data_IF_355908161186
#
_entry.id   IF_355908161186
#
_cell.length_a   1.000
_cell.length_b   1.000
_cell.length_c   1.000
_cell.angle_alpha   90.00
_cell.angle_beta   90.00
_cell.angle_gamma   90.00
#
_symmetry.space_group_name_H-M   'P 1'
#
loop_
_entity.id
_entity.type
_entity.pdbx_description
1 polymer ?
#
# COMPACT_ATOMS: atom_id res chain seq x y z
N UNK A 1 -10.84 -11.48 -31.24
CA UNK A 1 -11.30 -11.65 -29.45
C UNK A 1 -10.98 -12.48 -29.02
N UNK A 2 -10.97 -12.59 -27.97
CA UNK A 2 -10.09 -14.27 -27.45
C UNK A 2 -10.31 -14.33 -25.93
N UNK A 3 -11.22 -15.53 -25.57
CA UNK A 3 -11.20 -15.66 -23.54
C UNK A 3 -10.36 -16.28 -23.28
N UNK A 4 -9.25 -15.48 -22.25
CA UNK A 4 -7.73 -15.78 -21.80
C UNK A 4 -8.65 -16.02 -20.56
N UNK A 5 -8.16 -17.56 -19.81
CA UNK A 5 -7.70 -18.22 -18.43
C UNK A 5 -6.59 -17.41 -18.06
N UNK A 6 -5.86 -16.87 -16.77
CA UNK A 6 -5.20 -16.00 -16.43
C UNK A 6 -4.48 -16.96 -14.96
N UNK A 7 -3.83 -17.52 -14.67
CA UNK A 7 -3.40 -18.26 -13.69
C UNK A 7 -1.93 -17.40 -13.10
N UNK A 8 -2.04 -16.65 -11.63
CA UNK A 8 -0.43 -16.11 -11.49
C UNK A 8 -0.45 -16.83 -10.00
N UNK A 9 0.76 -17.53 -9.89
CA UNK A 9 1.05 -17.70 -8.16
C UNK A 9 1.43 -16.66 -7.54
N UNK A 10 1.01 -16.78 -6.45
CA UNK A 10 1.40 -15.50 -5.63
C UNK A 10 2.35 -16.12 -4.54
N UNK A 11 3.30 -15.56 -4.09
CA UNK A 11 4.74 -15.87 -3.55
C UNK A 11 4.38 -15.00 -1.97
N UNK A 12 4.95 -14.88 -0.98
CA UNK A 12 4.68 -14.25 -0.02
C UNK A 12 6.05 -13.79 0.61
N UNK A 13 6.47 -12.68 1.03
CA UNK A 13 7.91 -12.46 1.91
C UNK A 13 7.54 -12.06 3.33
N UNK A 14 8.09 -12.46 4.61
CA UNK A 14 7.92 -12.20 5.50
C UNK A 14 9.49 -11.11 5.91
N UNK A 15 9.18 -10.15 6.87
CA UNK A 15 10.60 -9.75 6.98
C UNK A 15 9.93 -8.83 8.40
N UNK A 16 11.31 -9.26 9.27
CA UNK A 16 11.07 -8.59 10.42
C UNK A 16 12.08 -7.44 11.07
N UNK A 17 12.11 -6.17 11.47
CA UNK A 17 12.61 -5.24 11.22
C UNK A 17 13.02 -5.19 13.25
N UNK A 18 12.96 -6.32 13.96
CA UNK A 18 12.90 -6.23 15.40
C UNK A 18 13.55 -7.33 16.14
N UNK A 19 14.74 -7.97 15.26
CA UNK A 19 15.18 -9.71 15.71
C UNK A 19 15.61 -9.81 14.27
N UNK A 20 16.83 -10.26 14.17
CA UNK A 20 17.18 -11.51 13.42
C UNK A 20 16.80 -12.92 14.46
N UNK A 21 15.46 -13.43 14.63
CA UNK A 21 15.42 -14.43 14.67
C UNK A 21 15.23 -15.48 13.45
N UNK A 22 17.08 -16.25 13.50
CA UNK A 22 16.96 -17.44 12.90
C UNK A 22 16.20 -18.48 13.45
N UNK A 23 14.64 -18.02 13.31
CA UNK A 23 13.81 -19.28 13.14
C UNK A 23 14.06 -20.45 11.61
N UNK A 24 14.57 -21.20 11.86
CA UNK A 24 14.63 -22.21 10.92
C UNK A 24 13.69 -22.88 10.38
N UNK A 25 12.38 -22.59 11.32
CA UNK A 25 11.30 -22.80 10.93
C UNK A 25 10.37 -22.47 9.72
N UNK A 26 9.89 -23.06 8.79
CA UNK A 26 8.66 -22.61 8.08
C UNK A 26 7.19 -21.82 8.31
N UNK A 27 7.34 -20.59 7.94
CA UNK A 27 5.65 -19.88 8.55
C UNK A 27 5.06 -20.15 7.10
N UNK A 28 3.44 -21.03 7.30
CA UNK A 28 2.50 -21.06 6.26
C UNK A 28 1.61 -20.16 6.84
N UNK A 29 1.51 -19.33 5.60
CA UNK A 29 0.31 -18.65 5.80
C UNK A 29 -0.96 -19.43 5.15
N UNK A 30 -1.95 -19.25 5.92
CA UNK A 30 -3.03 -20.17 4.96
C UNK A 30 -4.35 -18.88 5.06
N UNK A 31 -5.32 -19.18 4.18
CA UNK A 31 -6.75 -18.17 3.83
C UNK A 31 -7.25 -19.08 4.59
N UNK A 32 -8.25 -18.91 4.89
CA UNK A 32 -9.51 -19.62 5.68
C UNK A 32 -10.75 -19.57 4.83
N UNK A 33 -10.67 -18.92 3.77
CA UNK A 33 -11.27 -19.16 2.56
C UNK A 33 -10.85 -18.53 0.94
N UNK A 34 -11.33 -18.95 0.29
CA UNK A 34 -10.99 -18.30 -1.31
C UNK A 34 -11.46 -17.03 -1.62
N UNK A 35 -10.98 -15.81 -2.15
CA UNK A 35 -11.95 -15.01 -2.72
C UNK A 35 -11.99 -15.20 -3.19
N UNK A 36 -13.25 -14.50 -4.38
CA UNK A 36 -14.49 -14.83 -5.02
C UNK A 36 -14.81 -13.61 -5.46
N UNK A 37 -14.52 -12.70 -6.55
CA UNK A 37 -14.78 -11.76 -6.76
C UNK A 37 -15.54 -11.55 -8.35
N UNK A 38 -16.24 -11.04 -8.63
CA UNK A 38 -17.11 -11.34 -9.94
C UNK A 38 -17.29 -9.81 -10.74
N UNK A 39 -16.31 -9.59 -11.37
CA UNK A 39 -16.42 -8.04 -12.26
C UNK A 39 -16.73 -7.86 -13.46
N UNK A 40 -17.63 -6.98 -13.90
CA UNK A 40 -18.49 -6.73 -15.18
C UNK A 40 -17.04 -6.04 -16.11
N UNK A 41 -16.80 -6.78 -17.48
CA UNK A 41 -16.03 -6.53 -18.71
C UNK A 41 -16.85 -5.45 -19.54
N UNK A 42 -16.35 -4.25 -19.81
CA UNK A 42 -17.42 -3.59 -21.13
C UNK A 42 -16.35 -3.96 -22.16
N UNK A 43 -16.77 -4.73 -23.75
CA UNK A 43 -16.23 -4.93 -24.38
C UNK A 43 -16.64 -4.26 -26.10
N UNK A 44 -15.99 -2.98 -25.83
CA UNK A 44 -16.17 -2.18 -27.30
C UNK A 44 -15.57 -2.46 -28.57
N UNK A 45 -16.28 -2.78 -29.60
CA UNK A 45 -15.33 -3.10 -31.32
C UNK A 45 -15.94 -2.24 -32.08
N UNK A 46 -15.93 -1.27 -32.54
CA UNK A 46 -17.04 -0.99 -33.39
C UNK A 46 -18.31 -0.25 -32.88
N UNK A 47 -19.00 -0.73 -33.62
CA UNK A 47 -20.21 -0.34 -33.22
C UNK A 47 -20.76 -1.72 -31.81
N UNK A 48 -19.92 -2.55 -31.90
CA UNK A 48 -20.17 -3.93 -31.05
C UNK A 48 -19.88 -3.47 -29.37
N UNK A 49 -21.01 -3.35 -28.45
CA UNK A 49 -20.78 -3.25 -26.73
C UNK A 49 -21.09 -4.45 -26.02
N UNK A 50 -20.60 -5.37 -25.82
CA UNK A 50 -21.12 -6.08 -24.91
C UNK A 50 -20.54 -5.88 -22.80
N UNK A 51 -21.47 -6.26 -22.75
CA UNK A 51 -21.35 -6.60 -20.69
C UNK A 51 -20.78 -7.87 -20.95
N UNK A 52 -19.42 -8.65 -20.01
CA UNK A 52 -19.45 -9.76 -19.87
C UNK A 52 -18.96 -9.71 -18.82
N UNK A 53 -19.29 -10.72 -18.15
CA UNK A 53 -18.82 -10.84 -16.71
C UNK A 53 -17.46 -11.74 -16.45
N UNK A 54 -16.25 -11.45 -16.07
CA UNK A 54 -15.12 -12.06 -15.84
C UNK A 54 -15.25 -12.74 -14.02
N UNK A 55 -14.23 -14.11 -13.89
CA UNK A 55 -14.59 -13.66 -12.31
C UNK A 55 -13.12 -13.86 -11.97
N UNK A 56 -12.42 -13.05 -10.93
CA UNK A 56 -11.10 -13.20 -9.94
C UNK A 56 -12.00 -14.93 -8.70
N UNK A 57 -10.88 -15.09 -8.63
CA UNK A 57 -10.47 -16.16 -7.69
C UNK A 57 -8.75 -16.25 -6.79
N UNK A 58 -8.71 -16.34 -5.60
CA UNK A 58 -7.38 -16.93 -5.02
C UNK A 58 -7.76 -18.17 -3.95
N UNK A 59 -7.28 -18.87 -4.43
CA UNK A 59 -7.35 -20.36 -3.64
C UNK A 59 -6.63 -20.21 -2.47
N UNK A 60 -7.48 -21.32 -2.12
CA UNK A 60 -6.86 -21.06 0.00
C UNK A 60 -5.68 -22.28 -0.13
N UNK A 61 -5.42 -23.21 -0.88
CA UNK A 61 -4.38 -23.63 -0.77
C UNK A 61 -2.79 -23.76 -1.36
N UNK A 62 -3.33 -23.16 -2.51
CA UNK A 62 -1.73 -22.88 -4.08
C UNK A 62 -1.52 -21.34 -3.81
N UNK A 63 -2.49 -21.02 -2.70
CA UNK A 63 -2.27 -19.15 -3.26
C UNK A 63 -2.27 -18.46 -4.71
N UNK A 64 -2.99 -19.45 -5.79
CA UNK A 64 -3.15 -19.25 -6.94
C UNK A 64 -4.43 -18.20 -7.48
N UNK A 65 -3.67 -16.63 -7.96
CA UNK A 65 -4.95 -16.22 -7.95
C UNK A 65 -5.12 -16.28 -9.67
N UNK A 66 -6.57 -16.74 -10.50
CA UNK A 66 -7.10 -17.24 -11.32
C UNK A 66 -7.62 -16.38 -11.80
N UNK A 67 -7.39 -15.25 -12.83
CA UNK A 67 -8.89 -14.86 -13.22
C UNK A 67 -9.22 -15.58 -14.93
N UNK A 68 -10.58 -15.57 -14.55
CA UNK A 68 -11.58 -16.72 -15.79
C UNK A 68 -12.29 -15.90 -16.78
N UNK A 69 -12.46 -16.41 -17.63
CA UNK A 69 -13.05 -15.80 -18.58
C UNK A 69 -13.40 -14.16 -18.61
N UNK A 70 -12.01 -14.30 -19.30
CA UNK A 70 -11.63 -12.87 -19.37
C UNK A 70 -11.58 -12.41 -20.72
N UNK A 71 -11.76 -11.26 -21.14
CA UNK A 71 -11.67 -11.17 -22.66
C UNK A 71 -11.05 -9.59 -23.54
N UNK A 72 -10.03 -10.17 -24.54
CA UNK A 72 -9.05 -9.45 -25.17
C UNK A 72 -8.86 -9.70 -26.49
N UNK A 73 -8.62 -8.18 -27.50
CA UNK A 73 -7.95 -8.67 -28.43
C UNK A 73 -6.86 -9.11 -28.82
N UNK A 74 -5.78 -9.61 -27.73
CA UNK A 74 -4.59 -10.13 -28.30
C UNK A 74 -4.02 -10.34 -26.61
N UNK A 75 -3.01 -11.01 -26.69
CA UNK A 75 -2.26 -11.79 -25.32
C UNK A 75 -1.35 -10.53 -24.81
N UNK A 76 -1.24 -9.78 -25.14
CA UNK A 76 -0.44 -8.69 -25.07
C UNK A 76 -1.48 -7.53 -23.56
N UNK A 77 -2.25 -7.09 -24.33
CA UNK A 77 -3.47 -6.58 -23.78
C UNK A 77 -4.45 -6.72 -22.58
N UNK A 78 -4.49 -8.43 -22.43
CA UNK A 78 -5.05 -9.55 -21.85
C UNK A 78 -3.57 -9.77 -20.75
N UNK A 79 -2.74 -9.51 -20.74
CA UNK A 79 -1.66 -9.45 -19.72
C UNK A 79 -1.53 -7.78 -19.05
N UNK A 80 -1.21 -7.64 -19.84
CA UNK A 80 -1.20 -5.65 -19.18
C UNK A 80 -2.77 -5.27 -18.02
N UNK A 81 -3.83 -5.75 -18.76
CA UNK A 81 -5.10 -5.57 -18.00
C UNK A 81 -5.11 -6.78 -16.54
N UNK A 82 -4.52 -7.53 -16.79
CA UNK A 82 -4.24 -8.76 -15.99
C UNK A 82 -3.43 -8.58 -14.79
N UNK A 83 -2.16 -7.57 -15.83
CA UNK A 83 -1.13 -7.16 -14.63
C UNK A 83 -1.75 -5.69 -13.32
N UNK A 84 -2.69 -5.29 -14.25
CA UNK A 84 -3.16 -4.36 -13.80
C UNK A 84 -3.83 -4.67 -12.42
N UNK A 85 -4.86 -5.79 -12.74
CA UNK A 85 -5.75 -6.43 -11.77
C UNK A 85 -4.80 -7.45 -10.51
N UNK A 86 -3.91 -7.97 -10.65
CA UNK A 86 -3.29 -8.53 -9.94
C UNK A 86 -2.40 -7.83 -9.20
N UNK A 87 -1.92 -6.80 -9.42
CA UNK A 87 -1.58 -5.20 -8.69
C UNK A 87 -2.32 -5.25 -7.36
N UNK A 88 -3.25 -4.90 -8.01
CA UNK A 88 -4.27 -4.89 -6.95
C UNK A 88 -5.09 -5.29 -5.80
N UNK A 89 -5.19 -6.57 -6.53
CA UNK A 89 -5.30 -7.57 -5.61
C UNK A 89 -4.21 -8.16 -4.14
N UNK A 90 -3.22 -7.77 -4.74
CA UNK A 90 -1.92 -8.23 -4.12
C UNK A 90 -1.17 -7.10 -3.37
N UNK A 91 -2.05 -6.18 -3.57
CA UNK A 91 -1.98 -5.10 -2.46
C UNK A 91 -2.74 -5.08 -1.05
N UNK A 92 -4.24 -5.17 -1.72
CA UNK A 92 -5.00 -5.26 -0.38
C UNK A 92 -5.09 -6.49 -0.05
N UNK A 93 -5.21 -7.71 -0.23
CA UNK A 93 -4.91 -9.06 0.12
C UNK A 93 -3.36 -8.74 1.58
N UNK A 94 -1.88 -8.08 1.09
CA UNK A 94 -1.02 -8.04 2.00
C UNK A 94 -1.49 -6.86 3.01
N UNK A 95 -2.47 -5.80 2.72
CA UNK A 95 -2.94 -5.57 3.47
C UNK A 95 -4.06 -5.69 4.37
N UNK A 96 -5.19 -6.75 4.28
CA UNK A 96 -6.10 -7.13 4.73
C UNK A 96 -5.31 -8.41 5.88
N UNK A 97 -4.52 -9.23 5.50
CA UNK A 97 -3.49 -10.28 6.02
C UNK A 97 -2.60 -9.45 7.03
N UNK A 98 -1.87 -8.23 6.70
CA UNK A 98 -0.79 -7.52 7.65
C UNK A 98 -2.12 -6.22 8.51
N UNK A 99 -3.50 -6.55 8.49
CA UNK A 99 -4.11 -5.61 9.85
C UNK A 99 -3.82 -6.92 10.46
N UNK A 100 -4.54 -8.31 10.17
CA UNK A 100 -5.08 -9.00 11.51
C UNK A 100 -3.85 -10.10 12.01
N UNK A 101 -2.87 -9.67 11.36
CA UNK A 101 -1.65 -10.23 12.12
C UNK A 101 -1.14 -9.03 13.04
N UNK A 102 -1.90 -8.13 13.13
CA UNK A 102 -1.57 -6.98 14.37
C UNK A 102 -0.50 -6.90 14.69
N UNK A 103 0.80 -7.10 13.87
CA UNK A 103 2.08 -7.18 13.79
C UNK A 103 2.56 -8.21 15.40
N UNK A 104 1.35 -8.92 16.02
CA UNK A 104 1.87 -9.61 16.61
C UNK A 104 2.87 -10.94 16.70
N UNK A 105 3.48 -11.06 15.87
CA UNK A 105 4.76 -11.95 15.19
C UNK A 105 5.68 -11.51 14.72
N UNK A 106 5.84 -9.87 15.18
CA UNK A 106 7.28 -9.54 14.68
C UNK A 106 7.62 -9.33 13.50
N UNK A 107 7.23 -9.94 12.61
CA UNK A 107 7.11 -9.88 10.70
C UNK A 107 5.81 -9.17 9.76
N UNK A 108 6.82 -8.81 8.88
CA UNK A 108 5.38 -8.41 7.72
C UNK A 108 5.09 -9.26 6.98
N UNK A 109 4.00 -8.85 6.51
CA UNK A 109 3.61 -10.10 5.44
C UNK A 109 3.33 -9.15 3.97
N UNK A 110 3.69 -9.43 3.12
CA UNK A 110 3.76 -8.71 1.84
C UNK A 110 3.78 -10.25 0.80
N UNK A 111 2.39 -10.20 0.01
CA UNK A 111 1.97 -10.82 -1.23
C UNK A 111 2.78 -10.12 -2.21
N UNK A 112 3.55 -11.08 -3.42
CA UNK A 112 4.20 -10.53 -4.95
C UNK A 112 3.76 -11.63 -5.73
N UNK A 113 3.39 -11.66 -7.27
CA UNK A 113 3.90 -12.83 -7.63
C UNK A 113 5.00 -12.23 -8.87
N UNK A 114 5.88 -13.71 -9.89
CA UNK A 114 6.98 -13.33 -10.86
C UNK A 114 6.08 -13.51 -12.09
N UNK A 115 5.79 -12.21 -12.78
CA UNK A 115 5.71 -12.40 -13.72
C UNK A 115 6.33 -13.33 -14.73
N UNK A 116 7.13 -13.86 -14.50
CA UNK A 116 7.35 -15.41 -15.53
C UNK A 116 6.92 -16.65 -15.41
N UNK A 117 6.43 -16.82 -14.31
CA UNK A 117 5.43 -17.76 -13.61
C UNK A 117 4.05 -17.97 -13.90
N UNK A 118 3.77 -16.62 -14.95
CA UNK A 118 2.04 -16.37 -14.77
C UNK A 118 1.76 -17.46 -16.12
N UNK A 119 1.17 -18.47 -16.16
CA UNK A 119 0.37 -19.20 -16.96
C UNK A 119 -1.15 -18.60 -17.49
N UNK A 120 -0.73 -18.69 -18.75
CA UNK A 120 -1.70 -17.79 -19.87
C UNK A 120 -2.63 -19.36 -20.25
N UNK A 121 -3.66 -19.75 -20.63
CA UNK A 121 -4.62 -20.67 -21.03
C UNK A 121 -5.44 -19.69 -22.51
N UNK A 122 -5.53 -19.71 -23.56
CA UNK A 122 -6.28 -19.01 -24.68
C UNK A 122 -7.41 -19.89 -25.09
N UNK A 123 -8.49 -19.25 -25.28
CA UNK A 123 -9.82 -20.26 -25.99
C UNK A 123 -10.47 -19.48 -26.84
N UNK A 124 -11.16 -19.91 -27.84
CA UNK A 124 -11.89 -18.65 -28.45
C UNK A 124 -12.84 -18.59 -28.06
N UNK A 125 -13.34 -17.26 -28.06
CA UNK A 125 -14.82 -16.84 -27.82
C UNK A 125 -16.02 -17.27 -28.74
N UNK A 126 -16.67 -18.08 -28.01
CA UNK A 126 -18.08 -18.79 -28.41
C UNK A 126 -19.06 -18.15 -28.88
N UNK A 127 -19.21 -16.80 -28.72
CA UNK A 127 -20.38 -16.38 -29.15
C UNK A 127 -20.22 -15.84 -30.20
N UNK A 128 -19.19 -15.50 -30.93
CA UNK A 128 -18.56 -16.01 -32.40
C UNK A 128 -18.41 -17.19 -33.41
N UNK A 129 -18.83 -18.30 -32.35
CA UNK A 129 -18.49 -19.77 -33.30
C UNK A 129 -19.67 -20.37 -33.14
N UNK A 130 -21.12 -19.97 -33.96
CA UNK A 130 -21.93 -20.63 -34.72
C UNK A 130 -21.20 -21.55 -35.83
N UNK A 131 -19.70 -21.48 -35.92
CA UNK A 131 -19.45 -21.80 -37.55
C UNK A 131 -17.96 -22.50 -37.24
N UNK A 132 -18.14 -23.36 -37.40
CA UNK A 132 -17.10 -25.06 -37.62
C UNK A 132 -16.86 -25.67 -36.37
N UNK A 133 -17.43 -27.17 -36.59
CA UNK A 133 -17.72 -28.31 -36.10
C UNK A 133 -16.23 -29.15 -36.02
N UNK A 134 -15.83 -29.77 -35.11
CA UNK A 134 -15.15 -31.23 -35.03
C UNK A 134 -13.94 -31.47 -35.75
N UNK A 135 -13.07 -32.58 -35.68
CA UNK A 135 -12.77 -33.89 -34.54
C UNK A 135 -11.34 -33.64 -33.72
N UNK A 136 -11.46 -34.43 -32.62
CA UNK A 136 -10.53 -35.65 -32.90
C UNK A 136 -10.55 -36.38 -31.30
N UNK A 137 -10.16 -37.56 -31.99
CA UNK A 137 -10.27 -38.98 -30.64
C UNK A 137 -8.53 -38.84 -29.39
N UNK A 138 -8.62 -39.48 -28.93
CA UNK A 138 -7.28 -39.97 -28.07
C UNK A 138 -7.46 -41.31 -27.74
N UNK A 139 -6.49 -41.81 -27.90
CA UNK A 139 -6.22 -43.00 -27.28
C UNK A 139 -4.89 -43.25 -25.99
N UNK A 140 -5.41 -43.72 -25.19
CA UNK A 140 -4.33 -43.75 -23.71
C UNK A 140 -2.97 -44.90 -24.52
N UNK A 141 -1.82 -44.84 -24.72
CA UNK A 141 -1.06 -45.70 -23.59
C UNK A 141 0.26 -45.74 -22.23
N UNK A 142 0.09 -46.23 -21.52
CA UNK A 142 1.21 -46.28 -20.42
C UNK A 142 2.45 -46.44 -20.39
N UNK A 143 3.51 -46.16 -20.41
CA UNK A 143 4.58 -47.33 -19.04
C UNK A 143 4.93 -46.18 -18.60
N UNK A 144 5.43 -46.76 -17.11
CA UNK A 144 6.13 -45.77 -15.82
C UNK A 144 7.51 -46.96 -15.39
N UNK A 145 8.66 -46.27 -15.65
CA UNK A 145 9.68 -46.88 -15.45
C UNK A 145 10.39 -46.12 -13.51
N UNK A 146 10.57 -47.28 -12.81
CA UNK A 146 11.08 -46.65 -11.03
C UNK A 146 12.57 -47.12 -11.09
N UNK A 147 13.48 -46.56 -10.83
CA UNK A 147 14.46 -46.74 -10.85
C UNK A 147 15.21 -46.38 -9.13
N UNK A 148 15.27 -47.10 -8.08
CA UNK A 148 15.34 -47.42 -6.77
C UNK A 148 16.65 -47.19 -6.23
N UNK A 149 17.86 -46.13 -6.13
CA UNK A 149 18.79 -46.12 -5.21
C UNK A 149 18.24 -45.58 -3.94
N UNK A 150 18.84 -46.47 -2.43
CA UNK A 150 18.44 -45.76 -1.35
C UNK A 150 20.20 -45.69 -0.60
N UNK A 151 20.47 -44.35 -0.21
CA UNK A 151 21.27 -44.20 0.75
C UNK A 151 21.03 -43.85 2.18
N UNK A 152 20.53 -44.37 2.96
CA UNK A 152 20.56 -43.74 4.63
C UNK A 152 20.84 -43.04 5.41
N UNK A 153 21.37 -41.76 5.13
CA UNK A 153 21.88 -40.61 5.96
C UNK A 153 21.17 -40.40 7.44
N UNK A 154 21.01 -40.62 8.12
CA UNK A 154 20.23 -40.23 9.52
C UNK A 154 21.15 -38.43 9.97
N UNK A 155 20.20 -37.58 9.50
CA UNK A 155 20.59 -36.28 10.18
C UNK A 155 19.65 -35.97 10.81
N UNK A 156 19.30 -35.73 12.38
CA UNK A 156 18.53 -35.10 13.35
C UNK A 156 18.84 -33.54 13.17
N UNK A 157 17.37 -33.46 12.65
CA UNK A 157 17.29 -32.30 12.59
C UNK A 157 15.73 -31.72 12.57
N UNK A 158 15.60 -30.61 13.98
CA UNK A 158 14.00 -30.21 14.61
C UNK A 158 13.56 -29.27 13.44
N UNK A 159 12.65 -29.60 12.81
CA UNK A 159 11.69 -28.71 11.53
C UNK A 159 10.91 -28.33 12.78
N UNK A 160 10.37 -26.83 12.61
CA UNK A 160 9.06 -26.16 13.46
C UNK A 160 7.93 -25.77 12.07
N UNK A 161 7.02 -26.33 12.05
CA UNK A 161 6.26 -25.58 10.82
C UNK A 161 5.47 -24.94 11.87
N UNK A 162 5.67 -23.59 11.43
CA UNK A 162 3.93 -22.75 12.28
C UNK A 162 3.38 -22.12 11.35
N UNK A 163 1.74 -22.12 11.49
CA UNK A 163 0.77 -21.86 10.50
C UNK A 163 -0.19 -21.26 11.13
N UNK A 164 -0.46 -20.19 10.16
CA UNK A 164 -1.29 -18.81 10.69
C UNK A 164 -2.34 -18.57 9.63
N UNK A 165 -3.16 -18.75 10.12
CA UNK A 165 -4.80 -18.70 9.26
C UNK A 165 -5.81 -17.59 9.28
N UNK A 166 -5.60 -16.92 8.11
CA UNK A 166 -6.15 -15.65 7.67
C UNK A 166 -7.24 -15.42 7.36
N UNK A 167 -8.58 -14.73 7.18
CA UNK A 167 -9.73 -14.02 6.93
C UNK A 167 -9.13 -13.18 5.95
N UNK A 168 -9.84 -13.77 4.75
CA UNK A 168 -10.31 -13.13 3.37
C UNK A 168 -11.04 -12.45 2.58
N UNK A 169 -12.72 -12.07 3.21
CA UNK A 169 -13.39 -12.25 2.97
C UNK A 169 -13.73 -10.61 2.78
N UNK A 170 -13.14 -9.65 3.57
CA UNK A 170 -12.82 -8.34 3.04
C UNK A 170 -12.24 -7.96 1.98
N UNK A 171 -11.47 -8.67 1.27
CA UNK A 171 -10.30 -8.62 0.38
C UNK A 171 -11.30 -7.73 -1.02
N UNK A 172 -12.52 -8.33 -1.53
CA UNK A 172 -13.45 -8.19 -2.74
C UNK A 172 -13.98 -6.71 -1.79
N UNK A 173 -14.36 -6.65 -0.52
CA UNK A 173 -15.26 -5.39 0.02
C UNK A 173 -14.38 -4.35 -0.25
N UNK A 174 -12.70 -3.89 0.59
CA UNK A 174 -11.87 -3.66 0.03
C UNK A 174 -11.90 -2.56 -0.76
N UNK A 175 -11.80 -3.74 -2.32
CA UNK A 175 -11.21 -3.35 -3.40
C UNK A 175 -12.46 -2.72 -4.23
N UNK A 176 -13.63 -2.72 -3.41
CA UNK A 176 -14.79 -1.99 -4.19
C UNK A 176 -15.01 -1.02 -3.72
N UNK A 177 -14.66 -0.82 -2.01
CA UNK A 177 -14.84 0.72 -1.27
C UNK A 177 -14.04 1.65 -2.19
N UNK A 178 -12.63 1.08 -2.32
CA UNK A 178 -11.62 1.81 -2.98
C UNK A 178 -11.62 2.59 -4.56
N UNK A 179 -12.28 1.54 -5.07
CA UNK A 179 -12.92 1.28 -6.37
C UNK A 179 -11.79 2.40 -7.10
N UNK A 180 -11.93 3.33 -7.89
CA UNK A 180 -11.03 3.79 -9.10
C UNK A 180 -10.59 5.76 -8.53
N UNK A 181 -10.80 5.62 -7.03
CA UNK A 181 -10.21 6.47 -6.31
C UNK A 181 -8.52 6.86 -6.52
N UNK A 182 -8.04 8.10 -6.95
CA UNK A 182 -6.49 7.97 -7.18
C UNK A 182 -5.37 8.22 -5.29
N UNK A 183 -6.57 8.46 -5.01
CA UNK A 183 -6.03 8.92 -3.75
C UNK A 183 -5.61 8.14 -2.79
N UNK A 184 -6.97 6.88 -2.63
CA UNK A 184 -6.37 5.80 -1.69
C UNK A 184 -6.12 4.72 -2.21
N UNK A 185 -5.68 4.60 -3.45
CA UNK A 185 -4.71 3.55 -4.49
C UNK A 185 -3.24 4.38 -4.23
N UNK A 186 -2.56 5.35 -4.14
CA UNK A 186 -1.48 5.81 -3.96
C UNK A 186 -0.76 5.97 -2.55
N UNK A 187 -2.03 5.99 -1.73
CA UNK A 187 -1.68 5.65 0.19
C UNK A 187 -1.90 4.30 0.10
N UNK A 188 -2.30 3.50 -0.31
CA UNK A 188 -2.46 2.07 -0.34
C UNK A 188 -1.11 1.36 -0.99
N UNK A 189 -0.40 1.91 -2.11
CA UNK A 189 0.79 1.53 -3.27
C UNK A 189 1.76 2.14 -2.17
N UNK A 190 1.50 3.17 -1.22
CA UNK A 190 3.19 3.57 -0.37
C UNK A 190 3.23 3.11 0.86
N UNK A 191 1.74 2.43 1.17
CA UNK A 191 2.04 0.94 2.40
C UNK A 191 2.66 0.11 2.06
N UNK A 192 2.04 -0.78 1.31
CA UNK A 192 2.13 -1.95 0.54
C UNK A 192 3.94 -1.80 -0.25
N UNK A 193 4.26 -1.22 -0.78
CA UNK A 193 5.96 -0.77 -0.98
C UNK A 193 6.65 -0.65 0.32
N UNK A 194 5.99 -0.30 1.65
CA UNK A 194 6.50 0.14 2.65
C UNK A 194 6.78 -1.80 3.31
N UNK A 195 5.76 -2.67 3.31
CA UNK A 195 5.91 -3.50 3.85
C UNK A 195 7.25 -4.36 3.36
N UNK A 196 7.93 -4.10 2.12
CA UNK A 196 8.69 -4.98 1.21
C UNK A 196 9.66 -4.16 1.24
N UNK A 197 10.49 -3.40 2.14
CA UNK A 197 10.87 -2.98 2.61
C UNK A 197 12.39 -3.19 3.91
N UNK A 198 13.48 -3.46 3.23
CA UNK A 198 14.23 -4.01 4.18
C UNK A 198 14.93 -2.97 5.22
N UNK A 199 15.83 -2.00 4.56
CA UNK A 199 16.11 -0.84 5.02
C UNK A 199 15.03 0.22 6.07
N UNK A 200 15.36 0.28 7.39
CA UNK A 200 14.03 1.32 8.04
C UNK A 200 14.44 2.55 8.12
N UNK A 201 15.04 3.12 7.22
CA UNK A 201 15.09 4.63 6.94
C UNK A 201 14.64 4.65 5.63
N UNK A 202 14.40 3.71 4.45
CA UNK A 202 13.52 3.84 3.33
C UNK A 202 12.35 3.56 3.55
N UNK A 203 11.74 2.74 4.73
CA UNK A 203 10.75 2.19 4.84
C UNK A 203 9.88 3.46 5.35
N UNK A 204 11.03 4.42 6.54
CA UNK A 204 10.30 5.41 7.22
C UNK A 204 9.79 6.40 6.45
N UNK A 205 10.87 6.72 5.35
CA UNK A 205 10.38 7.72 4.54
C UNK A 205 8.91 7.45 3.41
N UNK A 206 9.40 6.34 2.96
CA UNK A 206 7.71 5.44 1.99
C UNK A 206 6.66 5.64 3.17
N UNK A 207 6.55 5.69 4.50
CA UNK A 207 5.15 5.61 5.13
C UNK A 207 4.99 6.96 6.12
N UNK A 208 5.56 7.71 5.63
CA UNK A 208 5.79 9.34 6.04
C UNK A 208 5.18 10.26 5.15
N UNK A 209 5.59 9.46 3.92
CA UNK A 209 4.87 9.91 2.66
C UNK A 209 3.11 10.00 2.67
N UNK A 210 2.67 8.57 3.31
CA UNK A 210 1.38 8.63 3.63
C UNK A 210 0.90 10.05 4.40
N UNK A 211 1.98 10.25 5.59
CA UNK A 211 1.45 11.11 6.34
C UNK A 211 1.09 12.36 5.98
N UNK A 212 2.55 13.01 5.10
CA UNK A 212 2.22 14.05 4.62
C UNK A 212 1.67 14.39 3.40
N UNK A 213 1.12 13.05 2.56
CA UNK A 213 0.10 13.34 1.70
C UNK A 213 -1.44 13.92 2.08
N UNK A 214 -1.36 12.84 3.44
CA UNK A 214 -2.92 13.10 4.17
C UNK A 214 -3.31 14.53 4.65
N UNK A 215 -2.28 15.19 4.87
CA UNK A 215 -1.99 16.85 5.73
C UNK A 215 -2.03 17.89 4.29
N UNK A 216 -2.01 17.19 3.27
CA UNK A 216 -1.30 18.39 2.15
C UNK A 216 -2.53 18.08 1.21
N UNK A 217 -3.63 16.89 0.59
CA UNK A 217 -3.92 16.89 -0.19
C UNK A 217 -5.48 16.54 0.36
N UNK A 218 -5.46 16.34 1.42
CA UNK A 218 -6.89 15.57 1.40
C UNK A 218 -7.42 16.40 3.15
N UNK A 219 -6.39 17.02 4.23
CA UNK A 219 -6.98 17.95 5.25
C UNK A 219 -6.57 19.14 5.18
N UNK A 220 -5.87 19.56 4.31
CA UNK A 220 -5.23 20.87 4.15
C UNK A 220 -5.87 21.97 4.44
N UNK A 221 -7.59 22.55 3.64
CA UNK A 221 -8.34 22.61 4.26
C UNK A 221 -8.81 23.05 5.41
N UNK A 222 -9.10 21.99 6.07
CA UNK A 222 -9.62 21.64 7.58
C UNK A 222 -8.50 22.10 8.92
N UNK A 223 -7.49 22.54 8.64
CA UNK A 223 -6.32 22.38 9.38
C UNK A 223 -5.55 23.82 9.30
N UNK A 224 -5.49 24.61 8.42
CA UNK A 224 -4.84 25.63 7.96
C UNK A 224 -5.34 26.94 8.42
N UNK A 225 -5.84 27.20 9.44
CA UNK A 225 -6.37 28.75 9.97
C UNK A 225 -4.65 29.80 9.55
N UNK A 226 -4.58 30.35 8.35
CA UNK A 226 -3.85 31.33 8.36
C UNK A 226 -3.76 32.25 9.47
N UNK A 227 -2.89 32.40 10.50
CA UNK A 227 -2.96 34.06 11.23
C UNK A 227 -3.55 35.57 10.49
N UNK A 228 -3.19 34.97 9.15
CA UNK A 228 -3.54 36.59 8.53
C UNK A 228 -3.72 35.93 7.22
N UNK A 229 -5.28 36.92 6.72
CA UNK A 229 -5.63 37.07 5.20
C UNK A 229 -5.03 37.72 4.59
N UNK A 230 -4.72 37.46 3.50
CA UNK A 230 -4.02 38.36 2.09
C UNK A 230 -4.18 39.61 2.21
N UNK A 231 -5.19 40.55 2.65
CA UNK A 231 -5.42 41.92 2.87
C UNK A 231 -4.76 42.15 3.87
N UNK A 232 -5.02 41.54 5.61
CA UNK A 232 -3.92 41.92 6.68
C UNK A 232 -1.85 42.05 6.47
N UNK A 233 -2.27 40.77 5.12
CA UNK A 233 -0.36 40.60 4.96
C UNK A 233 -0.12 42.09 3.89
N UNK A 234 -0.73 42.04 3.06
CA UNK A 234 -0.67 43.85 2.27
C UNK A 234 -0.68 44.61 3.20
N UNK A 235 -1.65 44.96 4.31
CA UNK A 235 -1.18 46.12 5.19
C UNK A 235 -0.31 46.28 6.20
N UNK A 236 0.93 44.99 6.77
CA UNK A 236 1.35 44.55 7.61
C UNK A 236 2.73 45.15 6.47
N UNK A 237 3.09 44.14 5.43
CA UNK A 237 3.97 44.57 4.19
C UNK A 237 4.13 46.26 3.89
N UNK A 238 3.05 46.71 3.55
CA UNK A 238 3.68 48.39 3.37
C UNK A 238 3.89 49.43 5.13
N UNK A 239 3.07 48.75 5.92
CA UNK A 239 3.80 49.19 7.28
C UNK A 239 5.47 48.71 7.50
N UNK A 240 6.01 47.95 7.04
CA UNK A 240 7.16 47.31 7.31
C UNK A 240 8.28 47.67 5.95
N UNK A 241 7.78 47.94 5.06
CA UNK A 241 8.29 48.51 3.51
C UNK A 241 9.10 49.81 4.26
N UNK A 242 8.60 50.58 4.75
CA UNK A 242 9.30 52.05 5.62
C UNK A 242 10.37 51.52 6.12
N UNK A 243 10.06 50.48 7.30
CA UNK A 243 11.42 50.62 8.28
C UNK A 243 12.28 49.93 7.49
N UNK A 244 12.26 48.86 6.65
CA UNK A 244 13.18 48.13 6.07
C UNK A 244 14.14 48.82 5.03
N UNK A 245 13.66 49.75 4.14
CA UNK A 245 14.13 51.00 2.89
C UNK A 245 15.11 52.00 3.71
N UNK A 246 14.65 52.45 5.41
CA UNK A 246 15.22 53.40 6.47
C UNK A 246 16.53 52.45 6.58
N UNK A 247 17.00 51.11 6.78
CA UNK A 247 18.07 50.50 7.42
C UNK A 247 18.29 49.69 6.38
N UNK A 248 18.45 49.33 4.92
CA UNK A 248 19.55 49.14 3.67
C UNK A 248 19.55 49.86 2.57
N UNK A 249 20.47 49.95 2.14
CA UNK A 249 21.51 50.28 1.44
C UNK A 249 21.22 49.98 -0.25
N UNK A 250 20.49 49.06 -0.25
CA UNK A 250 20.98 48.56 -2.03
C UNK A 250 19.23 47.94 -2.06
N UNK A 251 18.86 48.37 -3.51
CA UNK A 251 17.51 47.48 -3.50
C UNK A 251 17.38 46.07 -3.47
N UNK A 252 18.30 45.57 -4.01
CA UNK A 252 17.83 44.15 -4.17
C UNK A 252 17.91 43.52 -2.42
N UNK A 253 18.66 44.37 -1.87
CA UNK A 253 18.69 43.91 -0.38
C UNK A 253 17.15 44.18 0.59
N UNK A 254 16.69 45.51 -0.08
CA UNK A 254 15.26 45.40 0.53
C UNK A 254 14.19 44.22 -0.33
N UNK A 255 14.95 44.23 -1.09
CA UNK A 255 13.58 43.33 -1.58
C UNK A 255 13.56 41.71 -1.30
N UNK A 256 15.00 41.35 -1.46
CA UNK A 256 15.60 40.18 -0.23
C UNK A 256 14.94 39.97 0.95
N UNK A 257 14.45 41.33 1.70
CA UNK A 257 14.19 41.56 3.02
C UNK A 257 12.55 40.85 3.11
N UNK A 258 12.01 42.00 2.05
CA UNK A 258 11.00 42.03 2.30
C UNK A 258 9.68 40.68 1.77
N UNK A 259 10.44 40.27 0.65
CA UNK A 259 10.07 38.71 0.06
C UNK A 259 10.33 37.88 1.09
N UNK A 260 11.21 37.62 1.76
CA UNK A 260 11.45 36.64 3.16
C UNK A 260 10.34 36.95 4.52
N UNK A 261 9.88 38.49 4.80
CA UNK A 261 9.12 38.30 5.12
C UNK A 261 8.23 38.80 5.18
N UNK A 262 7.44 38.56 3.79
CA UNK A 262 6.33 38.27 3.50
C UNK A 262 5.79 37.03 3.19
N UNK A 263 6.82 36.25 2.90
CA UNK A 263 6.77 34.35 3.06
C UNK A 263 6.39 33.75 4.37
N UNK A 264 7.09 34.21 5.30
CA UNK A 264 6.85 34.73 7.28
C UNK A 264 5.08 34.96 7.36
N UNK A 265 4.95 36.07 7.21
CA UNK A 265 3.27 35.96 7.01
C UNK A 265 2.23 34.95 6.44
N UNK A 266 2.51 34.62 5.19
CA UNK A 266 1.82 34.21 3.77
C UNK A 266 1.89 32.60 4.74
N UNK A 267 3.23 31.96 5.41
CA UNK A 267 3.28 30.66 5.70
C UNK A 267 2.99 30.44 7.34
N UNK A 268 2.76 31.93 8.11
CA UNK A 268 2.44 32.17 9.15
C UNK A 268 0.66 31.21 9.80
N UNK A 269 0.57 30.06 10.26
CA UNK A 269 -0.47 29.27 10.82
C UNK A 269 -1.09 29.68 12.02
N UNK A 270 -2.07 29.36 13.05
CA UNK A 270 -2.21 29.71 14.39
C UNK A 270 -2.05 28.33 14.89
N UNK A 271 -2.07 27.34 14.12
CA UNK A 271 -1.70 25.73 14.82
C UNK A 271 -0.36 25.24 14.28
N UNK A 272 0.89 25.22 14.84
CA UNK A 272 2.41 24.14 14.91
C UNK A 272 1.89 23.10 13.79
N UNK A 273 2.92 22.30 13.03
CA UNK A 273 3.11 21.42 12.35
C UNK A 273 2.42 20.04 13.23
N UNK A 274 3.12 20.06 14.16
CA UNK A 274 2.97 18.31 15.20
C UNK A 274 1.39 19.17 15.90
N UNK A 275 0.89 19.90 16.10
CA UNK A 275 -0.84 20.56 16.57
C UNK A 275 -1.66 20.12 15.67
N UNK A 276 -1.32 20.38 14.38
CA UNK A 276 -2.28 20.06 12.98
C UNK A 276 -1.97 18.54 12.54
N UNK A 277 -1.38 18.09 12.30
CA UNK A 277 -0.84 16.76 12.47
C UNK A 277 -1.74 15.57 13.61
N UNK A 278 -1.84 16.36 15.02
CA UNK A 278 -2.05 15.73 15.95
C UNK A 278 -4.30 15.61 15.84
N UNK A 279 -4.43 16.73 15.38
CA UNK A 279 -5.75 17.50 15.16
C UNK A 279 -6.28 16.07 13.91
N UNK A 280 -5.38 16.32 12.53
CA UNK A 280 -5.78 15.25 11.58
C UNK A 280 -6.08 13.87 12.17
N UNK A 281 -5.13 13.34 12.84
CA UNK A 281 -5.04 11.96 13.21
C UNK A 281 -6.34 11.62 14.42
N UNK A 282 -6.51 12.52 15.27
CA UNK A 282 -7.56 12.28 16.53
C UNK A 282 -8.63 13.02 16.34
N UNK A 283 -9.06 14.17 15.87
CA UNK A 283 -10.24 14.64 15.85
C UNK A 283 -10.86 14.91 14.48
N UNK A 284 -9.92 14.32 12.83
CA UNK A 284 -10.74 14.42 11.78
C UNK A 284 -10.37 12.89 11.45
N UNK A 285 -8.99 11.72 11.88
CA UNK A 285 -9.64 10.71 11.68
C UNK A 285 -10.01 9.71 12.68
N UNK A 286 -10.31 10.65 14.10
CA UNK A 286 -10.72 9.54 15.04
C UNK A 286 -9.80 8.45 15.58
N UNK A 287 -8.33 8.61 15.56
CA UNK A 287 -7.21 7.41 15.69
C UNK A 287 -6.76 7.97 17.13
N UNK A 288 -6.98 7.47 18.59
CA UNK A 288 -6.40 7.91 19.73
C UNK A 288 -5.25 6.99 20.22
N UNK A 289 -5.08 5.30 19.43
CA UNK A 289 -4.27 4.68 19.96
C UNK A 289 -3.74 3.59 18.34
N UNK A 290 -2.61 3.12 18.85
CA UNK A 290 -1.95 2.31 18.08
C UNK A 290 -1.61 1.15 18.81
N UNK A 291 -2.12 0.01 17.53
CA UNK A 291 -1.90 -1.38 18.56
C UNK A 291 -0.69 -2.01 18.04
N UNK A 292 0.30 -2.11 19.00
CA UNK A 292 1.75 -2.88 19.00
C UNK A 292 1.78 -4.37 19.41
N UNK A 293 1.43 -5.34 18.83
CA UNK A 293 1.90 -6.79 19.40
C UNK A 293 0.27 -6.78 20.25
N UNK A 294 0.39 -7.19 21.50
CA UNK A 294 -0.40 -6.59 22.88
C UNK A 294 -0.78 -5.50 23.69
N UNK A 295 0.23 -4.61 22.99
CA UNK A 295 0.11 -3.34 24.12
C UNK A 295 -0.64 -2.78 22.92
N UNK A 296 -1.31 -1.04 23.78
CA UNK A 296 -1.68 -0.08 22.67
C UNK A 296 -0.87 0.83 23.48
N UNK A 297 -0.37 1.75 22.39
CA UNK A 297 0.33 3.20 22.38
C UNK A 297 -0.73 3.87 21.89
N UNK A 298 -0.56 4.72 23.12
CA UNK A 298 -1.55 6.23 22.92
C UNK A 298 -0.85 7.17 22.24
N UNK A 299 -1.50 7.52 21.12
CA UNK A 299 -1.36 8.66 20.16
C UNK A 299 -0.74 10.14 20.61
N UNK A 300 0.38 10.76 21.08
CA UNK A 300 0.60 11.98 22.10
C UNK A 300 1.14 13.15 21.15
N UNK A 301 0.90 13.98 20.88
CA UNK A 301 2.03 14.82 20.36
C UNK A 301 3.36 15.17 20.67
N UNK A 302 3.53 14.08 21.59
CA UNK A 302 5.44 14.16 21.81
C UNK A 302 5.70 13.15 20.69
N UNK A 303 4.63 12.34 20.51
CA UNK A 303 4.75 10.78 19.50
C UNK A 303 4.75 11.41 17.84
N UNK A 304 3.73 12.52 17.98
CA UNK A 304 3.78 13.10 16.06
C UNK A 304 4.95 13.91 16.07
N UNK A 305 5.23 14.61 17.21
CA UNK A 305 6.84 15.24 16.83
C UNK A 305 8.09 14.58 16.60
N UNK A 306 7.83 13.12 17.67
CA UNK A 306 9.07 12.05 17.13
C UNK A 306 8.84 12.17 15.68
N UNK A 307 7.52 11.79 15.21
CA UNK A 307 7.93 11.31 13.88
C UNK A 307 8.26 12.43 12.93
N UNK A 308 7.73 13.72 13.20
CA UNK A 308 8.21 14.65 12.44
C UNK A 308 9.80 15.08 12.49
N UNK A 309 10.32 15.11 13.87
CA UNK A 309 11.83 15.63 14.01
C UNK A 309 12.54 14.08 13.21
N UNK A 310 12.19 13.10 13.07
CA UNK A 310 12.75 11.84 12.77
C UNK A 310 13.06 11.84 11.37
N UNK A 311 11.76 12.27 10.58
CA UNK A 311 11.69 12.86 9.41
C UNK A 311 12.97 13.90 8.54
N UNK A 312 12.74 14.64 9.18
CA UNK A 312 13.46 16.48 9.08
C UNK A 312 14.89 15.91 9.02
N UNK A 313 15.20 14.83 10.35
CA UNK A 313 16.95 14.90 10.74
C UNK A 313 17.23 13.67 9.40
N UNK A 314 16.48 12.45 9.39
CA UNK A 314 16.90 11.46 8.48
C UNK A 314 16.97 12.50 6.61
N UNK A 315 16.51 13.50 6.69
CA UNK A 315 16.57 14.36 5.25
C UNK A 315 18.23 14.68 5.06
N UNK A 316 18.85 15.50 6.37
CA UNK A 316 20.05 15.48 6.58
C UNK A 316 21.18 14.71 6.22
N UNK A 317 20.59 13.64 5.91
CA UNK A 317 21.90 12.44 5.77
C UNK A 317 22.54 12.21 6.92
N UNK A 318 22.05 12.49 8.38
CA UNK A 318 23.12 11.87 9.14
C UNK A 318 22.94 10.65 9.51
N UNK A 319 24.46 10.35 9.54
CA UNK A 319 25.08 8.52 9.87
C UNK A 319 24.18 8.60 11.17
N UNK A 320 23.46 7.69 11.31
CA UNK A 320 23.11 7.20 12.30
C UNK A 320 23.73 6.01 13.40
N UNK A 321 23.78 5.98 14.66
CA UNK A 321 24.37 5.08 15.15
C UNK A 321 23.66 3.67 15.83
N UNK A 322 24.69 2.74 16.00
CA UNK A 322 23.15 1.12 16.15
C UNK A 322 21.90 0.83 17.14
N UNK A 323 22.15 2.00 17.90
CA UNK A 323 20.69 2.32 19.03
C UNK A 323 20.02 3.05 18.02
N UNK A 324 20.27 4.22 17.81
CA UNK A 324 19.56 5.38 16.38
C UNK A 324 18.58 4.16 15.53
N UNK A 325 19.59 3.33 15.17
CA UNK A 325 19.09 2.47 14.21
C UNK A 325 17.68 1.36 14.44
N UNK A 326 18.37 1.23 15.64
CA UNK A 326 16.92 0.01 16.17
C UNK A 326 15.69 1.57 17.42
N UNK A 327 16.31 2.46 17.38
CA UNK A 327 15.47 3.75 17.63
C UNK A 327 14.71 3.94 16.42
N UNK A 328 15.02 4.18 15.46
CA UNK A 328 14.43 4.19 13.97
C UNK A 328 13.76 2.57 13.40
N UNK A 329 14.15 1.45 13.92
CA UNK A 329 13.21 0.33 13.31
C UNK A 329 11.95 0.12 13.54
N UNK A 330 11.66 0.39 15.63
CA UNK A 330 10.94 0.78 16.31
C UNK A 330 9.71 1.94 15.88
N UNK A 331 10.43 3.22 15.68
CA UNK A 331 9.33 3.88 15.22
C UNK A 331 9.08 3.97 13.69
N UNK A 332 9.73 3.62 12.62
CA UNK A 332 8.99 3.07 11.62
C UNK A 332 7.86 1.74 11.24
N UNK A 333 7.88 1.07 12.51
CA UNK A 333 7.00 0.45 12.80
C UNK A 333 5.89 1.06 13.50
N UNK A 334 5.72 1.75 14.62
CA UNK A 334 4.57 2.25 14.91
C UNK A 334 4.32 3.39 13.87
N UNK A 335 5.01 4.12 12.85
CA UNK A 335 4.93 4.43 11.53
C UNK A 335 3.94 3.90 10.96
N UNK A 336 4.26 2.43 10.51
CA UNK A 336 3.53 1.88 9.47
C UNK A 336 1.99 1.39 10.03
N UNK A 337 2.03 0.98 11.65
CA UNK A 337 0.84 0.54 12.21
C UNK A 337 -0.29 2.04 11.99
N UNK A 338 0.41 3.38 12.51
CA UNK A 338 -0.28 4.62 12.27
C UNK A 338 -1.03 4.66 10.94
N UNK A 339 -0.19 4.33 10.08
CA UNK A 339 -0.45 4.40 8.41
C UNK A 339 -1.52 3.66 8.10
N UNK A 340 -1.64 2.11 8.74
CA UNK A 340 -2.42 1.47 8.82
C UNK A 340 -3.73 2.06 9.04
N UNK A 341 -4.32 2.36 10.03
CA UNK A 341 -5.16 3.17 11.01
C UNK A 341 -5.78 4.29 10.13
N UNK A 342 -4.75 4.87 9.26
CA UNK A 342 -4.79 6.16 8.46
C UNK A 342 -5.95 5.49 7.00
N UNK A 343 -5.26 4.62 6.51
CA UNK A 343 -6.17 4.10 5.56
C UNK A 343 -7.35 3.06 6.07
N UNK A 344 -7.44 2.36 6.67
CA UNK A 344 -8.53 2.04 7.63
C UNK A 344 -10.00 2.80 8.05
N UNK A 345 -9.42 3.95 8.31
CA UNK A 345 -10.07 5.24 8.30
C UNK A 345 -10.90 5.41 7.09
N UNK A 346 -9.91 6.01 6.36
CA UNK A 346 -10.13 6.66 4.94
C UNK A 346 -10.81 5.71 3.79
N UNK A 347 -10.75 4.48 3.86
CA UNK A 347 -11.64 3.56 3.23
C UNK A 347 -13.21 3.51 4.02
N UNK A 348 -13.44 3.80 5.17
CA UNK A 348 -14.09 3.53 5.77
C UNK A 348 -15.44 4.76 5.97
N UNK A 349 -14.50 5.92 5.45
CA UNK A 349 -15.33 7.42 5.39
C UNK A 349 -15.54 7.15 4.30
N UNK A 350 -14.96 7.06 2.92
CA UNK A 350 -15.72 6.61 1.65
C UNK A 350 -17.19 6.14 1.73
N UNK A 351 -17.50 4.92 2.71
CA UNK A 351 -18.66 4.37 2.86
C UNK A 351 -19.84 5.48 3.17
N UNK A 352 -18.96 6.10 3.94
CA UNK A 352 -20.25 7.26 4.45
C UNK A 352 -20.21 8.56 3.98
N UNK A 353 -19.68 8.31 2.53
CA UNK A 353 -19.72 9.92 2.16
C UNK A 353 -19.33 10.96 2.69
N UNK A 354 -18.10 11.33 3.55
CA UNK A 354 -17.56 11.55 4.39
C UNK A 354 -16.08 12.91 4.24
N UNK A 355 -15.67 12.54 3.05
CA UNK A 355 -14.74 12.85 2.37
C UNK A 355 -15.23 13.94 1.40
#
# INVERSE_FOLDING_TARGET
>A
MFKYNIQVPLEYFRFSLLGNHNMSGELKILLEDSVLDTLDLIIKKGDFESQEKFLVTISQEEHVLSISSFYADNETYALDMANNMVNKYVQILSYVIQSQNSNSLQFQIKFTYNQQNIKVTESKYSKYEQFVFNDSKREEDHNVYMEVYDSLRIKDSVHMIAASTFRVNDVSQILGKIGMDVDLWFLMDCYYHSLGLIDSKSKYFNLFVIIEYIEKNIFHESVDSKIYKDNQIIDLMDSISEAVSRNTTTKDHRDRIQSRIKQIFESATDKGRIDKLYSILTESLAITDINYGLDKIELSKELVAKFIKTRNGLFHAKILTEEEKQGLGTLSYKLLLLSESVLKELIKRKEENVI
#
